data_IF_894731974478
#
_entry.id   IF_894731974478
#
_cell.length_a   1.000
_cell.length_b   1.000
_cell.length_c   1.000
_cell.angle_alpha   90.00
_cell.angle_beta   90.00
_cell.angle_gamma   90.00
#
_symmetry.space_group_name_H-M   'P 1'
#
loop_
_entity.id
_entity.type
_entity.pdbx_description
1 polymer ?
#
# COMPACT_ATOMS: atom_id res chain seq x y z
N UNK A 1 6.57 -3.00 9.35
CA UNK A 1 6.44 -2.57 7.71
C UNK A 1 7.66 -3.38 7.37
N UNK A 2 6.85 -3.84 6.01
CA UNK A 2 7.67 -4.06 4.60
C UNK A 2 7.84 -2.98 3.71
N UNK A 3 9.01 -2.70 3.83
CA UNK A 3 9.17 -1.59 2.51
C UNK A 3 9.66 -2.41 1.08
N UNK A 4 8.78 -1.98 -0.13
CA UNK A 4 9.47 -2.97 -1.44
C UNK A 4 10.36 -1.65 -2.62
N UNK A 5 11.33 -1.95 -2.90
CA UNK A 5 11.98 -1.44 -3.89
C UNK A 5 11.37 -1.68 -5.24
N UNK A 6 10.83 -0.98 -5.67
CA UNK A 6 10.42 -0.96 -6.74
C UNK A 6 11.20 0.45 -7.50
N UNK A 7 11.66 -0.04 -9.14
CA UNK A 7 12.78 0.80 -9.45
C UNK A 7 13.01 2.40 -9.42
N UNK A 8 11.66 3.18 -9.45
CA UNK A 8 11.10 4.43 -9.28
C UNK A 8 10.09 4.72 -8.22
N UNK A 9 10.29 3.95 -7.45
CA UNK A 9 9.19 4.55 -6.00
C UNK A 9 9.41 3.36 -4.98
N UNK A 10 8.65 3.35 -3.91
CA UNK A 10 8.88 2.38 -2.64
C UNK A 10 6.94 1.96 -2.34
N UNK A 11 6.86 1.04 -2.51
CA UNK A 11 5.73 0.52 -2.26
C UNK A 11 5.48 -0.07 -0.62
N UNK A 12 4.75 -0.33 0.03
CA UNK A 12 4.67 -0.22 1.35
C UNK A 12 3.75 -1.28 2.04
N UNK A 13 3.91 -2.55 2.24
CA UNK A 13 3.28 -3.78 2.92
C UNK A 13 2.92 -3.75 4.88
N UNK A 14 2.05 -4.05 5.03
CA UNK A 14 2.07 -4.64 6.81
C UNK A 14 2.14 -6.66 6.71
N UNK A 15 3.15 -7.07 7.46
CA UNK A 15 3.16 -8.19 7.34
C UNK A 15 2.57 -8.89 8.57
N UNK A 16 1.50 -9.40 8.17
CA UNK A 16 0.27 -10.24 8.63
C UNK A 16 0.58 -11.31 9.33
N UNK A 17 1.87 -12.02 9.19
CA UNK A 17 2.40 -13.57 9.20
C UNK A 17 2.16 -14.27 8.57
N UNK A 18 2.90 -15.58 8.88
CA UNK A 18 2.51 -16.91 7.69
C UNK A 18 3.04 -16.46 6.04
N UNK A 19 3.94 -16.00 6.34
CA UNK A 19 4.25 -15.27 4.57
C UNK A 19 3.11 -14.23 4.07
N UNK A 20 2.36 -13.99 4.57
CA UNK A 20 1.41 -13.32 4.06
C UNK A 20 1.76 -11.36 4.13
N UNK A 21 1.28 -10.75 3.49
CA UNK A 21 1.20 -9.12 3.48
C UNK A 21 -0.14 -8.03 3.22
N UNK A 22 -0.66 -7.40 3.88
CA UNK A 22 -1.60 -6.74 3.38
C UNK A 22 -0.82 -5.62 2.35
N UNK A 23 -1.52 -5.21 1.68
CA UNK A 23 -1.14 -4.22 0.44
C UNK A 23 -1.61 -3.36 -0.35
N UNK A 24 -1.62 -1.96 -1.03
CA UNK A 24 -2.45 -1.60 -1.51
C UNK A 24 -2.51 -2.40 -3.50
N UNK A 25 -3.13 -3.18 -3.81
CA UNK A 25 -2.94 -3.16 -5.61
C UNK A 25 -3.98 -1.89 -6.07
N UNK A 26 -3.23 -1.46 -7.52
CA UNK A 26 -4.59 -0.41 -8.30
C UNK A 26 -5.30 -1.21 -9.05
N UNK A 27 -6.37 -1.06 -8.97
CA UNK A 27 -7.98 -1.59 -9.37
C UNK A 27 -8.12 -0.45 -10.58
N UNK A 28 -7.80 -1.18 -11.97
CA UNK A 28 -8.80 -0.93 -13.26
C UNK A 28 -7.53 0.22 -13.78
N UNK A 29 -8.33 0.47 -14.95
CA UNK A 29 -7.61 1.30 -16.38
C UNK A 29 -7.51 2.44 -15.92
N UNK A 30 -6.68 3.53 -16.05
CA UNK A 30 -6.26 4.99 -15.47
C UNK A 30 -7.74 5.52 -16.40
N UNK A 31 -8.58 5.95 -15.29
CA UNK A 31 -9.73 6.89 -15.90
C UNK A 31 -9.44 8.45 -16.36
N UNK A 32 -8.77 8.75 -17.48
CA UNK A 32 -8.71 10.26 -17.92
C UNK A 32 -9.89 11.06 -18.03
N UNK A 33 -10.12 11.73 -16.41
CA UNK A 33 -11.24 12.92 -16.68
C UNK A 33 -10.77 14.14 -17.16
N UNK A 34 -11.61 14.11 -18.62
CA UNK A 34 -11.22 15.35 -19.26
C UNK A 34 -12.06 16.85 -18.33
N UNK A 35 -11.28 17.29 -16.75
CA UNK A 35 -12.18 18.35 -16.74
C UNK A 35 -12.03 19.99 -17.68
N UNK A 36 -13.10 20.76 -17.61
CA UNK A 36 -12.96 21.91 -18.88
C UNK A 36 -11.59 22.91 -18.85
N UNK A 37 -10.90 22.99 -17.65
CA UNK A 37 -9.63 23.12 -17.30
C UNK A 37 -9.03 22.16 -17.49
N UNK A 38 -7.48 22.77 -17.84
CA UNK A 38 -6.48 22.18 -18.44
C UNK A 38 -5.67 20.87 -17.33
N UNK A 39 -6.08 20.12 -16.41
CA UNK A 39 -5.39 19.27 -15.79
C UNK A 39 -6.65 18.15 -16.04
N UNK A 40 -5.73 17.14 -16.24
CA UNK A 40 -6.24 15.40 -16.43
C UNK A 40 -5.56 14.76 -15.33
N UNK A 41 -6.68 14.71 -14.63
CA UNK A 41 -6.84 14.05 -13.08
C UNK A 41 -6.74 12.27 -13.56
N UNK A 42 -5.25 11.71 -13.37
CA UNK A 42 -5.39 10.15 -14.05
C UNK A 42 -5.98 9.64 -11.98
N UNK A 43 -7.64 9.53 -11.94
CA UNK A 43 -8.07 8.50 -11.36
C UNK A 43 -7.79 7.14 -11.29
N UNK A 44 -6.61 6.78 -11.13
CA UNK A 44 -6.25 5.17 -10.30
C UNK A 44 -7.24 5.26 -9.17
N UNK A 45 -7.83 3.94 -9.19
CA UNK A 45 -8.27 3.12 -7.66
C UNK A 45 -7.37 1.99 -7.21
N UNK A 46 -7.05 2.29 -6.28
CA UNK A 46 -6.76 1.24 -5.62
C UNK A 46 -7.28 0.35 -4.29
N UNK A 47 -7.59 -1.01 -3.88
CA UNK A 47 -7.80 -1.92 -3.10
C UNK A 47 -6.98 -2.35 -2.17
N UNK A 48 -6.89 -2.77 -1.47
CA UNK A 48 -6.53 -3.83 -0.19
C UNK A 48 -6.39 -4.72 -0.42
N UNK A 49 -5.81 -5.81 -1.02
CA UNK A 49 -5.59 -6.67 -0.36
C UNK A 49 -4.30 -8.12 0.02
N UNK A 50 -4.55 -9.12 0.61
CA UNK A 50 -4.02 -9.64 1.11
C UNK A 50 -2.98 -10.62 0.23
N UNK A 51 -1.70 -11.35 0.18
CA UNK A 51 -1.30 -11.71 -0.83
C UNK A 51 0.10 -12.13 0.08
N UNK A 52 0.63 -13.53 -0.92
CA UNK A 52 2.09 -13.66 -0.40
C UNK A 52 3.67 -12.71 -0.49
N UNK A 53 3.87 -12.82 0.25
CA UNK A 53 4.93 -11.15 0.39
C UNK A 53 6.02 -12.03 -1.08
N UNK A 54 6.22 -13.33 -1.36
CA UNK A 54 7.10 -13.74 -2.19
C UNK A 54 5.94 -13.62 -3.43
N UNK A 55 5.34 -13.23 -3.69
CA UNK A 55 4.41 -13.10 -4.77
C UNK A 55 4.47 -11.76 -4.92
N UNK A 56 4.03 -10.72 -4.06
CA UNK A 56 3.96 -9.30 -3.63
C UNK A 56 5.73 -8.84 -4.42
N UNK A 57 6.67 -9.30 -3.52
CA UNK A 57 7.92 -8.09 -3.97
C UNK A 57 8.66 -9.08 -5.28
N UNK A 58 8.29 -10.50 -5.78
CA UNK A 58 8.94 -11.34 -6.64
C UNK A 58 10.46 -10.97 -7.18
N UNK A 59 10.72 -10.34 -7.66
CA UNK A 59 12.24 -10.34 -7.88
C UNK A 59 12.97 -9.09 -7.34
N UNK A 60 12.01 -7.81 -7.02
CA UNK A 60 12.30 -6.54 -6.56
C UNK A 60 12.98 -6.95 -4.68
N UNK A 61 14.11 -5.76 -4.16
CA UNK A 61 14.49 -6.01 -3.18
C UNK A 61 13.46 -5.64 -1.68
N UNK A 62 13.57 -5.63 -1.05
CA UNK A 62 12.18 -5.50 -0.20
C UNK A 62 13.38 -5.91 1.21
N UNK A 63 13.15 -4.91 2.35
CA UNK A 63 13.14 -4.78 4.26
C UNK A 63 12.14 -4.76 4.71
N UNK A 64 12.31 -5.56 6.08
CA UNK A 64 11.43 -5.03 7.16
C UNK A 64 11.92 -2.96 7.39
N UNK A 65 11.45 -2.19 7.46
CA UNK A 65 11.52 -1.23 7.46
C UNK A 65 10.15 -0.36 8.79
N UNK A 66 10.58 -0.63 9.99
CA UNK A 66 9.78 0.27 10.76
C UNK A 66 9.81 1.76 11.49
N UNK A 67 9.93 2.40 10.26
CA UNK A 67 10.75 3.46 10.08
C UNK A 67 9.91 4.88 11.15
N UNK A 68 9.03 4.50 11.81
CA UNK A 68 7.95 5.42 13.00
C UNK A 68 8.31 4.75 14.13
N UNK A 69 8.58 3.45 14.64
CA UNK A 69 9.14 3.04 15.74
C UNK A 69 10.24 3.75 16.76
N UNK A 70 10.84 4.44 15.98
CA UNK A 70 11.98 5.78 17.12
C UNK A 70 10.86 6.55 17.19
N UNK A 71 9.90 7.36 17.05
CA UNK A 71 9.05 8.47 17.10
C UNK A 71 8.06 7.59 17.72
N UNK A 72 7.11 7.06 18.00
CA UNK A 72 5.79 6.73 17.44
C UNK A 72 6.05 5.36 18.54
N UNK A 73 5.13 4.72 19.50
CA UNK A 73 4.99 3.43 20.10
C UNK A 73 4.19 2.84 19.43
N UNK A 74 4.38 1.54 19.03
CA UNK A 74 3.83 0.96 17.77
C UNK A 74 2.24 0.56 18.55
N UNK A 75 0.82 0.42 18.04
CA UNK A 75 -0.28 0.14 18.31
C UNK A 75 -0.01 -1.36 19.02
N UNK A 76 -0.92 -2.24 19.82
CA UNK A 76 -0.63 -3.65 20.11
C UNK A 76 -0.95 -4.40 18.68
N UNK A 77 -0.15 -5.51 18.54
CA UNK A 77 0.65 -6.36 17.05
C UNK A 77 -1.07 -7.12 16.93
N UNK A 78 -2.09 -7.54 17.67
CA UNK A 78 -3.33 -7.51 17.49
C UNK A 78 -4.37 -7.13 17.08
N UNK A 79 -3.79 -5.95 17.59
CA UNK A 79 -4.95 -4.04 17.13
C UNK A 79 -4.04 -3.79 15.52
N UNK A 80 -2.98 -4.19 15.27
CA UNK A 80 -2.50 -3.64 13.61
C UNK A 80 -3.43 -4.56 13.13
N UNK A 81 -3.11 -5.83 13.41
CA UNK A 81 -3.61 -6.93 12.15
C UNK A 81 -4.84 -6.63 12.04
N UNK A 82 -6.04 -6.67 13.29
CA UNK A 82 -7.42 -6.73 13.39
C UNK A 82 -7.26 -5.61 12.60
N UNK A 83 -7.23 -4.38 12.51
CA UNK A 83 -7.02 -3.41 11.62
C UNK A 83 -6.60 -3.65 10.35
N UNK A 84 -5.77 -3.93 9.97
CA UNK A 84 -5.51 -4.13 8.65
C UNK A 84 -6.59 -5.41 8.13
N UNK A 85 -6.99 -6.34 8.72
CA UNK A 85 -7.71 -7.14 7.96
C UNK A 85 -8.74 -6.61 8.14
N UNK A 86 -9.47 -5.76 8.72
CA UNK A 86 -10.72 -5.13 8.26
C UNK A 86 -11.04 -3.80 6.96
N UNK A 87 -9.84 -3.88 6.58
CA UNK A 87 -9.49 -3.12 5.54
C UNK A 87 -9.11 -3.97 4.16
N UNK A 88 -9.24 -4.93 3.78
CA UNK A 88 -9.10 -6.03 3.07
C UNK A 88 -10.75 -5.78 2.25
N UNK A 89 -10.29 -5.62 1.03
CA UNK A 89 -11.34 -5.94 -0.07
C UNK A 89 -11.96 -3.92 -0.29
N UNK A 90 -11.30 -2.73 0.72
CA UNK A 90 -11.51 -1.59 0.60
C UNK A 90 -10.76 -1.37 -0.65
N UNK A 91 -12.17 -0.20 -1.46
CA UNK A 91 -11.27 0.24 -2.42
C UNK A 91 -11.13 2.11 -2.23
N UNK A 92 -9.17 2.44 -2.07
CA UNK A 92 -9.24 3.57 -2.16
C UNK A 92 -9.02 4.38 -3.72
N UNK A 93 -9.44 6.17 -3.44
CA UNK A 93 -9.03 6.77 -4.55
C UNK A 93 -7.00 6.53 -4.36
N UNK A 94 -6.33 6.24 -5.24
CA UNK A 94 -5.23 6.89 -5.97
C UNK A 94 -4.46 8.37 -5.93
N UNK A 95 -4.04 8.57 -5.09
CA UNK A 95 -3.91 9.94 -5.20
C UNK A 95 -2.42 10.41 -5.56
N UNK A 96 -2.47 11.29 -6.39
CA UNK A 96 -1.34 11.31 -7.44
C UNK A 96 0.24 11.70 -7.15
N UNK A 97 0.54 11.33 -6.22
CA UNK A 97 1.81 11.61 -5.07
C UNK A 97 2.38 10.18 -4.50
N UNK A 98 2.23 9.22 -4.65
CA UNK A 98 3.34 7.77 -4.57
C UNK A 98 2.95 7.58 -2.99
N UNK A 99 1.95 8.21 -2.27
CA UNK A 99 2.33 8.24 -0.72
C UNK A 99 0.88 7.55 -0.30
N UNK A 100 0.24 7.00 -1.43
CA UNK A 100 -0.88 6.11 -0.82
C UNK A 100 -0.75 4.93 -0.21
N UNK A 101 0.14 4.28 -0.47
CA UNK A 101 0.85 2.60 0.07
C UNK A 101 1.61 2.81 1.87
N UNK A 102 2.03 4.31 1.58
CA UNK A 102 2.83 4.24 2.87
C UNK A 102 1.65 5.08 4.12
N UNK A 103 0.53 6.04 3.49
CA UNK A 103 -0.14 6.91 4.46
C UNK A 103 -1.22 5.41 4.39
N UNK A 104 -1.19 4.59 4.01
CA UNK A 104 -2.09 3.08 4.24
C UNK A 104 -1.52 2.47 5.45
N UNK A 105 -0.44 2.32 5.66
CA UNK A 105 -0.08 1.43 6.72
C UNK A 105 0.57 1.96 8.00
#
# INVERSE_FOLDING_TARGET
LIEIKRGGYEQWAIYMGDGYVIHLIPVGKAARSLSASSETILLIKTKVAKELLQEVTGNDAWGVNNKYDCHHTPLPLEEIIWRAEACIGRELPYDDFGSTSEDFV
#
